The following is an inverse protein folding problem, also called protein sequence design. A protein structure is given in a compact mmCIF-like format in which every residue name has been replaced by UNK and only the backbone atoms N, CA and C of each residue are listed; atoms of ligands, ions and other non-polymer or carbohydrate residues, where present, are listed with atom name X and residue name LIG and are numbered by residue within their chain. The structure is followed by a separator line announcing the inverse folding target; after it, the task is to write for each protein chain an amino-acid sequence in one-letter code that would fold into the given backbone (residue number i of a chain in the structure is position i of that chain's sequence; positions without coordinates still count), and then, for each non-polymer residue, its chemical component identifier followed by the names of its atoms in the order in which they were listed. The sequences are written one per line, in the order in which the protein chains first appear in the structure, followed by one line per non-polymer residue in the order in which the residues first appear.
data_IF_658163226272
#
_entry.id   IF_658163226272
#
_cell.length_a   1.000
_cell.length_b   1.000
_cell.length_c   1.000
_cell.angle_alpha   90.00
_cell.angle_beta   90.00
_cell.angle_gamma   90.00
#
_symmetry.space_group_name_H-M   'P 1'
#
loop_
_entity.id
_entity.type
_entity.pdbx_description
1 polymer ?
#
# COMPACT_ATOMS: atom_id res chain seq x y z
N UNK A 1 18.41 10.93 -5.51
CA UNK A 1 17.39 11.28 -6.26
C UNK A 1 17.35 10.87 -7.39
N UNK A 2 16.38 10.20 -8.26
CA UNK A 2 16.06 10.09 -9.39
C UNK A 2 14.89 11.11 -9.44
N UNK A 3 15.14 11.81 -10.41
CA UNK A 3 14.11 12.69 -10.89
C UNK A 3 13.11 12.02 -12.32
N UNK A 4 11.71 12.38 -11.70
CA UNK A 4 10.54 12.05 -12.18
C UNK A 4 10.04 10.59 -11.91
N UNK A 5 8.90 10.37 -11.65
CA UNK A 5 8.20 9.21 -11.42
C UNK A 5 7.71 8.42 -12.92
N UNK A 6 8.56 7.95 -13.60
CA UNK A 6 8.59 7.32 -14.63
C UNK A 6 8.87 5.82 -15.14
N UNK A 7 8.75 4.79 -16.04
CA UNK A 7 9.36 3.97 -16.26
C UNK A 7 10.89 4.29 -16.60
N UNK A 8 10.75 5.27 -17.67
CA UNK A 8 11.70 5.30 -18.39
C UNK A 8 13.13 6.04 -17.62
N UNK A 9 12.77 7.22 -16.50
CA UNK A 9 13.42 7.59 -15.23
C UNK A 9 14.14 6.39 -14.46
N UNK A 10 13.25 5.69 -14.11
CA UNK A 10 13.67 4.10 -13.58
C UNK A 10 14.55 3.33 -14.03
N UNK A 11 14.32 3.01 -15.66
CA UNK A 11 14.84 2.45 -16.09
C UNK A 11 16.50 2.73 -16.62
N UNK A 12 16.57 3.92 -17.25
CA UNK A 12 17.98 4.85 -17.36
C UNK A 12 18.82 4.33 -15.86
N UNK A 13 18.14 4.56 -14.78
CA UNK A 13 19.13 4.66 -13.93
C UNK A 13 19.05 3.30 -13.35
N UNK A 14 18.61 2.44 -13.39
CA UNK A 14 19.03 0.73 -13.31
C UNK A 14 20.26 0.52 -14.32
N UNK A 15 19.75 1.09 -16.24
CA UNK A 15 20.78 0.87 -16.39
C UNK A 15 22.57 1.05 -16.31
N UNK A 16 22.24 2.45 -15.73
CA UNK A 16 23.42 3.14 -15.47
C UNK A 16 24.21 2.65 -14.24
N UNK A 17 23.79 1.36 -13.85
CA UNK A 17 24.67 0.80 -12.47
C UNK A 17 25.35 -0.63 -13.16
N UNK A 18 26.58 -0.44 -12.62
CA UNK A 18 27.56 -1.85 -12.95
C UNK A 18 27.09 -2.56 -13.00
N UNK A 19 27.45 -3.71 -13.81
CA UNK A 19 26.61 -4.96 -14.49
C UNK A 19 26.56 -6.20 -12.98
N UNK A 20 27.99 -6.06 -12.25
CA UNK A 20 27.97 -6.74 -11.01
C UNK A 20 27.14 -6.21 -9.80
N UNK A 21 26.96 -5.19 -10.15
CA UNK A 21 25.82 -4.32 -9.10
C UNK A 21 24.40 -5.45 -9.16
N UNK A 22 24.09 -5.19 -10.81
CA UNK A 22 22.49 -5.52 -11.37
C UNK A 22 22.18 -7.46 -10.81
N UNK A 23 23.63 -7.90 -11.28
CA UNK A 23 23.51 -9.31 -11.17
C UNK A 23 23.13 -9.97 -9.31
N UNK A 24 23.40 -8.93 -8.80
CA UNK A 24 23.21 -9.54 -7.50
C UNK A 24 22.43 -8.73 -6.55
N UNK A 25 21.13 -8.28 -7.30
CA UNK A 25 19.98 -7.41 -7.28
C UNK A 25 18.61 -8.89 -6.79
N UNK A 26 18.82 -9.42 -6.20
CA UNK A 26 17.85 -10.95 -6.12
C UNK A 26 17.00 -10.16 -5.92
N UNK A 27 16.04 -9.02 -4.91
CA UNK A 27 14.46 -8.56 -4.38
C UNK A 27 14.62 -7.12 -4.97
N UNK A 28 13.47 -6.97 -5.54
CA UNK A 28 13.12 -5.47 -5.64
C UNK A 28 11.61 -5.02 -5.28
N UNK A 29 11.82 -4.81 -3.50
CA UNK A 29 10.39 -4.46 -3.39
C UNK A 29 10.21 -2.84 -3.64
N UNK A 30 8.76 -2.39 -3.96
CA UNK A 30 8.46 -1.69 -4.96
C UNK A 30 6.95 -1.00 -4.92
N UNK A 31 6.55 0.06 -5.17
CA UNK A 31 4.92 0.27 -5.07
C UNK A 31 4.12 -0.47 -6.35
N UNK A 32 2.75 0.05 -6.24
CA UNK A 32 2.29 -0.51 -7.36
C UNK A 32 1.98 -0.23 -8.84
N UNK A 33 3.26 0.73 -9.22
CA UNK A 33 3.32 1.45 -10.21
C UNK A 33 3.81 0.83 -11.12
N UNK A 34 2.64 0.18 -12.51
CA UNK A 34 3.47 -0.79 -13.37
C UNK A 34 4.56 -0.05 -14.33
N UNK A 35 4.99 1.02 -14.04
CA UNK A 35 6.15 1.49 -14.75
C UNK A 35 7.26 0.53 -13.77
N UNK A 36 7.22 0.57 -13.01
CA UNK A 36 8.60 0.18 -12.16
C UNK A 36 9.21 -0.89 -12.02
N UNK A 37 7.49 -1.99 -11.83
CA UNK A 37 7.73 -3.00 -12.75
C UNK A 37 8.43 -3.59 -13.71
N UNK A 38 7.72 -3.27 -14.72
CA UNK A 38 8.21 -3.43 -16.46
C UNK A 38 10.19 -3.20 -16.03
N UNK A 39 10.42 -1.84 -15.66
CA UNK A 39 11.55 -1.37 -15.71
C UNK A 39 12.65 -2.38 -15.17
N UNK A 40 12.28 -2.78 -13.49
CA UNK A 40 12.84 -3.43 -13.10
C UNK A 40 13.01 -5.01 -13.58
N UNK A 41 12.33 -5.71 -14.18
CA UNK A 41 12.35 -6.93 -15.04
C UNK A 41 12.85 -6.74 -16.11
N UNK A 42 12.77 -5.09 -17.19
CA UNK A 42 13.74 -5.42 -18.48
C UNK A 42 15.38 -5.32 -17.96
N UNK A 43 15.24 -5.03 -16.75
CA UNK A 43 17.22 -4.23 -16.44
C UNK A 43 17.93 -5.78 -15.73
N UNK A 44 16.96 -5.91 -14.42
CA UNK A 44 17.12 -7.28 -13.75
C UNK A 44 16.38 -8.39 -14.32
N UNK A 45 16.80 -9.09 -15.06
CA UNK A 45 15.70 -10.08 -15.33
C UNK A 45 15.33 -10.97 -14.19
N UNK A 46 16.53 -11.49 -12.86
CA UNK A 46 16.61 -12.29 -12.59
C UNK A 46 15.90 -12.17 -11.43
N UNK A 47 15.12 -10.59 -10.97
CA UNK A 47 14.66 -10.82 -9.85
C UNK A 47 13.18 -10.33 -9.57
N UNK A 48 13.47 -10.96 -8.22
CA UNK A 48 11.80 -11.40 -7.35
C UNK A 48 11.41 -9.94 -7.32
N UNK A 49 10.11 -9.28 -7.90
CA UNK A 49 9.55 -8.22 -7.69
C UNK A 49 8.33 -8.42 -6.72
N UNK A 50 7.90 -7.86 -5.33
CA UNK A 50 7.17 -7.67 -4.43
C UNK A 50 6.37 -6.14 -3.95
N UNK A 51 5.63 -6.42 -4.30
CA UNK A 51 4.44 -5.13 -4.14
C UNK A 51 4.43 -4.91 -2.89
N UNK A 52 5.06 -4.13 -2.29
CA UNK A 52 4.91 -3.58 -1.03
C UNK A 52 3.09 -3.81 -0.55
N UNK A 53 3.46 -4.64 0.67
CA UNK A 53 2.07 -4.46 1.58
C UNK A 53 0.97 -3.47 2.01
N UNK A 54 1.58 -2.27 2.30
CA UNK A 54 0.95 -1.26 2.76
C UNK A 54 0.53 -0.89 1.03
N UNK A 55 1.38 -0.87 0.23
CA UNK A 55 0.89 -0.35 -1.25
C UNK A 55 -1.10 -1.25 -1.54
N UNK A 56 -1.01 -2.34 -0.96
CA UNK A 56 -1.80 -3.29 -1.18
C UNK A 56 -2.94 -3.40 -1.01
N UNK A 57 -2.69 -3.32 0.81
CA UNK A 57 -3.90 -2.94 1.50
C UNK A 57 -4.47 -1.62 1.58
N UNK A 58 -3.72 -0.90 0.87
CA UNK A 58 -4.04 0.59 0.52
C UNK A 58 -4.77 0.28 -0.44
N UNK A 59 -4.88 -0.01 -1.96
CA UNK A 59 -5.99 -0.57 -2.58
C UNK A 59 -7.05 -1.11 -2.40
N UNK A 60 -7.15 -2.38 -1.04
CA UNK A 60 -8.03 -2.68 -0.72
C UNK A 60 -9.01 -1.74 0.31
N UNK A 61 -8.60 -0.68 0.70
CA UNK A 61 -8.85 0.32 1.87
C UNK A 61 -9.24 1.60 1.00
N UNK A 62 -8.96 1.66 -0.18
CA UNK A 62 -9.35 2.48 -1.53
C UNK A 62 -10.86 1.62 -2.18
N UNK A 63 -10.40 0.64 -2.17
CA UNK A 63 -11.92 -0.02 -2.92
C UNK A 63 -13.46 0.09 -1.53
N UNK A 64 -12.37 -0.53 -0.47
CA UNK A 64 -14.18 0.29 0.70
C UNK A 64 -14.47 1.34 0.77
N UNK A 65 -13.42 2.54 1.27
CA UNK A 65 -14.20 3.90 0.85
C UNK A 65 -14.57 4.68 -0.12
N UNK A 66 -14.25 3.73 -1.44
CA UNK A 66 -15.21 4.54 -2.60
C UNK A 66 -16.74 3.74 -2.82
N UNK A 67 -16.57 2.29 -2.19
CA UNK A 67 -17.66 1.21 -1.82
C UNK A 67 -18.45 2.46 -1.15
N UNK A 68 -18.13 2.89 0.32
CA UNK A 68 -18.80 3.71 1.22
C UNK A 68 -19.30 4.51 1.07
N UNK A 69 -18.69 5.43 -0.03
CA UNK A 69 -19.06 6.93 -0.68
C UNK A 69 -20.28 6.23 -1.49
N UNK A 70 -20.27 5.41 -2.15
CA UNK A 70 -21.35 5.18 -3.38
C UNK A 70 -22.35 4.80 -2.93
N UNK A 71 -22.48 4.09 -1.73
CA UNK A 71 -23.75 3.00 -1.38
C UNK A 71 -24.39 4.46 -0.44
N UNK A 72 -23.28 5.31 0.35
CA UNK A 72 -24.21 6.65 1.34
C UNK A 72 -24.66 7.39 0.16
N UNK A 73 -23.87 7.79 -0.83
CA UNK A 73 -24.63 8.41 -1.85
C UNK A 73 -26.20 7.91 -2.64
N UNK A 74 -26.30 6.33 -2.60
CA UNK A 74 -27.49 6.04 -3.17
C UNK A 74 -28.54 5.58 -2.11
N UNK A 75 -27.91 6.29 -0.66
CA UNK A 75 -28.99 5.80 0.38
C UNK A 75 -29.39 7.42 0.55
N UNK A 76 -28.33 8.44 0.60
CA UNK A 76 -28.72 9.49 0.80
C UNK A 76 -29.13 10.76 -0.02
N UNK A 77 -28.58 10.41 -0.85
CA UNK A 77 -28.36 11.24 -2.22
C UNK A 77 -27.68 12.70 -2.29
N UNK A 78 -26.72 12.49 -1.06
CA UNK A 78 -25.32 13.65 -0.69
C UNK A 78 -24.09 12.61 -0.52
N UNK A 79 -23.17 13.28 -0.56
CA UNK A 79 -21.93 12.98 0.08
C UNK A 79 -21.83 12.97 1.34
N UNK A 80 -21.24 11.83 1.86
CA UNK A 80 -21.37 11.37 3.57
C UNK A 80 -20.64 12.92 4.85
N UNK A 81 -21.80 12.97 5.18
CA UNK A 81 -21.34 14.31 6.70
C UNK A 81 -21.75 13.78 7.86
N UNK A 82 -21.41 14.86 8.93
CA UNK A 82 -21.51 14.55 10.06
C UNK A 82 -22.97 13.99 10.35
N UNK A 83 -23.04 12.71 11.29
CA UNK A 83 -24.52 12.13 11.69
C UNK A 83 -24.86 11.03 10.50
N UNK A 84 -24.14 10.76 9.39
CA UNK A 84 -24.48 9.51 8.68
C UNK A 84 -23.62 8.53 9.08
N UNK A 85 -24.26 7.67 9.16
CA UNK A 85 -23.74 5.83 9.59
C UNK A 85 -22.66 5.29 9.21
N UNK A 86 -22.86 5.66 7.39
CA UNK A 86 -21.74 4.89 7.18
C UNK A 86 -20.22 6.12 6.96
N UNK A 87 -20.38 7.50 7.37
CA UNK A 87 -19.48 8.65 7.70
C UNK A 87 -18.96 8.31 8.40
N UNK A 88 -19.81 8.50 9.86
CA UNK A 88 -19.14 7.82 10.90
C UNK A 88 -18.69 7.04 11.56
N UNK A 89 -18.88 5.43 10.50
CA UNK A 89 -17.73 4.85 10.99
C UNK A 89 -16.86 4.21 9.94
N UNK A 90 -16.28 5.49 9.39
CA UNK A 90 -15.25 5.71 8.02
C UNK A 90 -13.83 4.90 8.61
N UNK A 91 -13.30 5.08 9.74
CA UNK A 91 -12.17 4.90 10.57
C UNK A 91 -11.81 3.77 11.00
N UNK A 92 -13.22 3.19 11.54
CA UNK A 92 -13.74 2.39 12.44
C UNK A 92 -13.43 0.48 11.39
N UNK A 93 -14.22 1.30 10.10
CA UNK A 93 -14.31 0.20 9.11
C UNK A 93 -12.45 -0.55 8.41
N UNK A 94 -11.67 1.28 8.60
CA UNK A 94 -10.30 0.63 8.12
C UNK A 94 -9.56 -0.04 9.60
N UNK A 95 -10.24 -0.14 10.57
CA UNK A 95 -9.40 -0.81 11.80
C UNK A 95 -9.06 -2.36 11.23
N UNK A 96 -8.48 -3.11 11.53
CA UNK A 96 -7.94 -4.28 12.11
C UNK A 96 -8.94 -4.75 13.04
N UNK A 97 -10.05 -6.19 12.49
CA UNK A 97 -10.64 -6.79 13.27
C UNK A 97 -10.59 -7.01 14.70
N UNK A 98 -9.33 -7.89 14.56
CA UNK A 98 -8.26 -8.28 15.77
C UNK A 98 -7.97 -6.72 16.82
N UNK A 99 -8.50 -5.46 16.17
CA UNK A 99 -7.78 -4.39 17.05
C UNK A 99 -8.69 -3.77 17.23
N UNK A 100 -10.13 -3.96 16.95
CA UNK A 100 -11.64 -3.24 18.01
C UNK A 100 -11.51 -3.85 18.74
N UNK A 101 -12.30 -2.41 19.45
CA UNK A 101 -12.52 -2.37 20.48
C UNK A 101 -14.06 -3.42 20.93
N UNK A 102 -14.56 -3.85 22.01
CA UNK A 102 -16.05 -4.46 22.20
C UNK A 102 -17.21 -3.32 21.65
N UNK A 103 -16.77 -2.48 21.81
CA UNK A 103 -17.73 -0.96 21.89
C UNK A 103 -17.81 -0.90 19.83
N UNK A 104 -16.55 -0.91 19.75
CA UNK A 104 -16.60 -0.86 18.24
C UNK A 104 -17.06 -1.98 17.05
N UNK A 105 -16.92 -3.06 17.37
CA UNK A 105 -17.30 -4.05 16.73
C UNK A 105 -19.06 -4.41 17.08
N UNK A 106 -19.22 -4.28 18.46
CA UNK A 106 -21.29 -3.73 18.36
C UNK A 106 -21.38 -2.55 17.69
N UNK A 107 -20.59 -1.65 17.20
CA UNK A 107 -21.14 -0.50 16.08
C UNK A 107 -21.01 -0.69 14.80
N UNK A 108 -20.03 -1.63 14.56
CA UNK A 108 -19.87 -2.20 13.10
C UNK A 108 -21.26 -3.46 12.95
N UNK A 109 -21.79 -4.26 14.30
CA UNK A 109 -22.76 -4.92 13.91
C UNK A 109 -23.85 -4.29 13.80
N UNK A 110 -24.32 -3.93 14.32
CA UNK A 110 -25.51 -2.52 14.16
C UNK A 110 -25.55 -1.74 13.12
N UNK A 111 -24.29 -1.85 12.88
CA UNK A 111 -24.21 -0.88 10.91
C UNK A 111 -24.49 -1.71 9.78
N UNK A 112 -24.32 -2.57 9.86
CA UNK A 112 -24.17 -3.82 9.09
C UNK A 112 -25.48 -4.79 9.24
N UNK A 113 -26.48 -4.45 10.60
CA UNK A 113 -27.82 -4.87 10.34
C UNK A 113 -28.90 -4.44 9.33
N UNK A 114 -27.96 -2.92 8.85
CA UNK A 114 -28.92 -2.61 7.85
C UNK A 114 -28.65 -3.20 6.37
N UNK A 115 -29.59 -3.89 5.32
CA UNK A 115 -29.46 -4.31 4.23
C UNK A 115 -29.03 -3.34 3.53
N UNK A 116 -29.24 -2.71 3.38
CA UNK A 116 -28.89 -1.25 3.15
C UNK A 116 -26.84 -0.76 2.53
N UNK A 117 -26.54 -1.13 3.51
CA UNK A 117 -25.12 -1.47 3.82
C UNK A 117 -24.60 -2.98 3.53
N UNK A 118 -25.24 -4.34 2.72
CA UNK A 118 -24.96 -5.35 2.84
C UNK A 118 -23.58 -4.93 1.71
N UNK A 119 -23.44 -4.29 0.43
CA UNK A 119 -22.04 -3.91 0.11
C UNK A 119 -21.01 -3.36 0.83
N UNK A 120 -21.14 -2.91 1.39
CA UNK A 120 -19.99 -2.30 2.54
C UNK A 120 -19.46 -3.63 3.35
N UNK A 121 -20.21 -4.22 3.93
CA UNK A 121 -19.85 -5.04 4.58
C UNK A 121 -19.45 -6.46 4.06
N UNK A 122 -19.62 -6.58 2.85
CA UNK A 122 -19.26 -7.51 1.87
C UNK A 122 -17.47 -7.16 1.89
N UNK A 123 -17.24 -5.71 1.27
CA UNK A 123 -16.10 -5.35 0.46
C UNK A 123 -15.31 -5.00 2.19
N UNK A 124 -16.06 -4.73 3.09
CA UNK A 124 -15.00 -4.48 4.22
C UNK A 124 -14.44 -6.21 4.93
N UNK A 125 -15.39 -6.99 4.78
CA UNK A 125 -15.20 -8.49 4.40
C UNK A 125 -13.72 -9.11 4.45
N UNK A 126 -13.99 -8.67 2.96
CA UNK A 126 -12.90 -8.37 1.72
C UNK A 126 -11.63 -7.64 2.57
N UNK A 127 -12.02 -6.25 2.96
CA UNK A 127 -10.18 -5.52 3.56
C UNK A 127 -9.91 -6.50 5.03
N UNK A 128 -10.78 -6.86 5.43
CA UNK A 128 -10.33 -7.50 6.82
C UNK A 128 -9.61 -9.22 6.64
N UNK A 129 -10.01 -10.17 5.30
CA UNK A 129 -9.61 -11.16 5.18
C UNK A 129 -7.38 -10.70 4.46
N UNK A 130 -7.54 -9.65 3.75
CA UNK A 130 -6.37 -9.35 3.23
C UNK A 130 -5.66 -9.09 4.33
N UNK A 131 -5.71 -8.10 5.63
CA UNK A 131 -5.61 -7.69 6.62
C UNK A 131 -4.89 -8.85 7.75
N UNK A 132 -5.55 -9.89 8.00
CA UNK A 132 -5.53 -11.17 8.37
C UNK A 132 -4.72 -11.70 7.99
N UNK A 133 -4.71 -11.94 6.24
CA UNK A 133 -3.63 -12.99 5.91
C UNK A 133 -2.13 -11.84 5.90
N UNK A 134 -1.81 -10.75 5.54
CA UNK A 134 -0.83 -10.19 6.67
C UNK A 134 -0.15 -10.33 7.71
N UNK A 135 -0.97 -10.06 8.73
CA UNK A 135 -1.06 -9.93 10.60
C UNK A 135 -0.54 -11.67 10.82
N UNK A 136 -0.79 -12.86 9.61
CA UNK A 136 -0.69 -13.61 10.22
C UNK A 136 0.76 -14.28 10.84
N UNK A 137 0.70 -14.63 11.47
CA UNK A 137 2.06 -15.01 12.60
C UNK A 137 2.97 -16.25 11.64
N UNK A 138 2.22 -17.35 11.22
CA UNK A 138 2.90 -18.24 10.02
C UNK A 138 2.61 -17.54 8.64
N UNK A 139 3.90 -17.38 8.04
CA UNK A 139 4.09 -17.01 7.18
C UNK A 139 3.53 -17.83 5.58
N UNK A 140 3.57 -18.83 5.70
CA UNK A 140 3.33 -19.83 4.58
C UNK A 140 1.76 -20.20 5.25
N UNK A 141 1.31 -19.79 6.09
CA UNK A 141 -0.17 -19.65 6.32
C UNK A 141 -0.92 -18.58 5.79
N UNK A 142 0.00 -17.12 5.94
CA UNK A 142 -0.71 -16.26 6.07
C UNK A 142 -0.80 -16.27 3.79
N UNK A 143 0.66 -16.63 3.07
CA UNK A 143 0.19 -16.85 2.09
C UNK A 143 -1.14 -17.49 1.44
N UNK A 144 -1.18 -18.82 1.80
CA UNK A 144 -2.17 -19.29 1.60
C UNK A 144 -3.89 -19.04 1.46
N UNK A 145 -3.75 -17.77 2.84
CA UNK A 145 -5.01 -16.62 2.86
C UNK A 145 -4.93 -16.24 1.83
N UNK A 146 -4.11 -15.34 1.61
CA UNK A 146 -3.63 -14.24 0.92
C UNK A 146 -4.14 -14.88 -1.10
N UNK A 147 -3.44 -16.02 -1.25
CA UNK A 147 -3.46 -16.59 -2.28
C UNK A 147 -5.28 -17.01 -2.24
N UNK A 148 -5.57 -17.65 -1.37
CA UNK A 148 -7.03 -18.17 -1.85
C UNK A 148 -8.09 -16.93 -1.70
N UNK A 149 -8.00 -15.53 -1.23
CA UNK A 149 -8.29 -14.41 -1.35
C UNK A 149 -8.27 -14.01 -2.74
N UNK A 150 -7.16 -13.82 -3.52
CA UNK A 150 -6.72 -13.73 -4.70
C UNK A 150 -7.56 -14.97 -5.90
N UNK A 151 -7.40 -15.85 -5.45
CA UNK A 151 -8.47 -17.03 -6.45
C UNK A 151 -10.06 -16.57 -6.08
N UNK A 152 -10.54 -16.61 -4.82
CA UNK A 152 -12.05 -15.85 -4.49
C UNK A 152 -12.33 -14.95 -5.55
N UNK A 153 -11.53 -13.56 -5.80
CA UNK A 153 -12.09 -12.59 -6.29
C UNK A 153 -11.67 -12.56 -7.69
N UNK A 154 -10.52 -13.84 -8.14
CA UNK A 154 -10.60 -13.91 -9.39
C UNK A 154 -12.14 -14.60 -10.07
N UNK A 155 -12.39 -15.47 -9.59
CA UNK A 155 -13.34 -16.52 -9.80
C UNK A 155 -14.63 -16.02 -10.40
N UNK A 156 -14.59 -15.14 -9.69
CA UNK A 156 -16.37 -13.94 -9.63
C UNK A 156 -16.31 -13.73 -8.25
N UNK A 157 -16.96 -12.63 -8.54
CA UNK A 157 -17.85 -11.83 -7.36
C UNK A 157 -18.98 -10.96 -7.87
N UNK A 158 -19.76 -11.08 -6.79
CA UNK A 158 -21.30 -10.35 -7.23
C UNK A 158 -21.61 -9.32 -8.06
N UNK A 159 -21.98 -8.60 -9.65
CA UNK A 159 -21.56 -7.62 -10.07
C UNK A 159 -22.09 -6.49 -9.19
N UNK A 160 -22.74 -6.24 -8.41
CA UNK A 160 -22.93 -5.19 -7.73
C UNK A 160 -22.03 -4.55 -6.42
N UNK A 161 -20.65 -5.65 -6.44
CA UNK A 161 -19.46 -5.42 -5.83
C UNK A 161 -18.91 -4.51 -6.67
N UNK A 162 -18.46 -3.76 -7.52
CA UNK A 162 -17.88 -2.98 -8.18
C UNK A 162 -16.53 -2.77 -8.15
N UNK A 163 -16.47 -2.23 -6.76
CA UNK A 163 -15.07 -1.85 -6.65
C UNK A 163 -14.30 -3.25 -6.10
N UNK A 164 -15.12 -4.17 -5.51
CA UNK A 164 -14.20 -5.50 -5.49
C UNK A 164 -13.76 -6.15 -7.24
N UNK A 165 -14.55 -6.12 -7.48
CA UNK A 165 -14.33 -6.56 -9.17
C UNK A 165 -13.34 -6.36 -9.48
N UNK A 166 -13.13 -4.34 -9.45
CA UNK A 166 -11.80 -3.83 -10.12
C UNK A 166 -10.58 -4.10 -8.85
N UNK A 167 -10.62 -4.58 -7.61
CA UNK A 167 -9.76 -4.67 -6.84
C UNK A 167 -8.97 -6.05 -7.64
N UNK A 168 -9.80 -7.17 -7.26
CA UNK A 168 -9.72 -8.20 -7.59
C UNK A 168 -9.03 -8.60 -9.12
N UNK A 169 -9.36 -8.21 -10.38
CA UNK A 169 -8.55 -7.78 -11.41
C UNK A 169 -7.03 -7.67 -11.46
N UNK A 170 -6.92 -6.12 -9.95
CA UNK A 170 -5.30 -5.79 -10.07
C UNK A 170 -4.71 -6.97 -9.50
N UNK A 171 -5.26 -7.62 -8.19
CA UNK A 171 -4.74 -8.30 -6.94
C UNK A 171 -4.37 -9.38 -8.31
N UNK A 172 -4.66 -10.34 -9.14
CA UNK A 172 -4.98 -11.06 -9.98
C UNK A 172 -3.66 -11.42 -11.12
N UNK A 173 -3.42 -10.35 -11.76
CA UNK A 173 -2.80 -9.02 -12.68
C UNK A 173 -1.29 -9.06 -11.99
N UNK A 174 -1.23 -9.03 -10.13
CA UNK A 174 0.22 -8.64 -9.46
C UNK A 174 0.17 -9.96 -8.31
N UNK A 175 -0.17 -10.99 -8.75
CA UNK A 175 -0.69 -11.75 -7.69
C UNK A 175 0.88 -12.62 -7.21
N UNK A 176 1.65 -13.42 -8.14
CA UNK A 176 3.00 -13.27 -7.68
C UNK A 176 4.13 -12.13 -7.00
N UNK A 177 3.83 -10.81 -7.35
CA UNK A 177 4.28 -9.82 -6.72
C UNK A 177 4.03 -9.52 -4.82
N UNK A 178 2.23 -9.68 -4.78
CA UNK A 178 1.85 -10.21 -3.71
C UNK A 178 2.23 -11.16 -2.99
N UNK A 179 2.50 -12.23 -3.55
CA UNK A 179 2.27 -13.77 -3.06
C UNK A 179 4.37 -13.89 -2.63
N UNK A 180 5.13 -12.88 -3.20
CA UNK A 180 6.30 -12.59 -3.11
C UNK A 180 7.02 -12.37 -1.99
N UNK A 181 6.07 -11.24 -1.20
CA UNK A 181 6.29 -10.88 0.36
C UNK A 181 6.34 -11.84 1.41
N UNK A 182 5.54 -12.93 1.05
CA UNK A 182 5.29 -14.09 2.31
C UNK A 182 6.42 -14.90 2.12
N UNK A 183 7.29 -15.56 0.74
CA UNK A 183 8.26 -16.51 0.55
C UNK A 183 9.83 -15.43 0.83
N UNK A 184 9.34 -13.79 1.14
CA UNK A 184 10.86 -12.95 1.70
C UNK A 184 10.28 -11.95 2.53
N UNK A 185 9.93 -12.75 3.62
CA UNK A 185 9.44 -11.58 4.95
C UNK A 185 10.95 -10.21 5.09
N UNK A 186 10.20 -8.85 5.32
CA UNK A 186 10.96 -7.97 5.39
C UNK A 186 11.57 -7.06 4.02
N UNK A 187 11.20 -7.70 2.82
CA UNK A 187 11.60 -6.81 1.39
C UNK A 187 10.18 -6.09 1.40
N UNK A 188 10.53 -4.92 2.06
CA UNK A 188 9.32 -4.06 1.92
C UNK A 188 10.16 -2.52 1.47
N UNK A 189 9.56 -1.61 0.81
CA UNK A 189 9.55 -0.30 0.77
C UNK A 189 9.49 1.01 1.55
N UNK A 190 9.12 0.12 2.90
CA UNK A 190 8.12 1.15 3.86
C UNK A 190 9.68 1.79 4.76
N UNK A 191 10.82 1.60 4.94
CA UNK A 191 11.94 2.02 5.37
C UNK A 191 11.81 3.07 4.01
N UNK A 192 12.42 3.27 2.86
CA UNK A 192 12.12 4.06 2.16
C UNK A 192 11.16 4.79 2.29
N UNK A 193 10.04 4.38 2.46
CA UNK A 193 8.74 5.70 2.83
C UNK A 193 8.92 6.52 4.17
N UNK A 194 9.50 5.43 4.82
CA UNK A 194 9.70 6.82 6.00
C UNK A 194 10.73 7.34 6.01
N UNK A 195 11.67 7.81 5.06
CA UNK A 195 12.81 8.36 5.15
C UNK A 195 11.91 9.56 3.60
N UNK A 196 11.33 9.35 2.74
CA UNK A 196 10.24 9.98 1.71
C UNK A 196 9.46 10.66 2.79
N UNK A 197 8.83 10.31 3.67
CA UNK A 197 7.72 11.06 4.29
C UNK A 197 8.49 12.04 5.39
N UNK A 198 10.04 11.99 5.99
CA UNK A 198 10.75 12.89 6.38
C UNK A 198 11.07 14.23 5.70
N UNK A 199 11.20 13.83 3.91
CA UNK A 199 11.53 14.96 2.85
C UNK A 199 10.60 15.29 2.92
N UNK A 200 9.37 14.86 2.69
CA UNK A 200 8.35 15.43 2.74
C UNK A 200 7.76 16.53 3.74
N UNK A 201 7.73 16.46 4.96
CA UNK A 201 7.64 16.89 5.89
C UNK A 201 9.10 18.36 6.00
N UNK A 202 9.92 17.56 5.65
CA UNK A 202 10.94 19.04 5.46
C UNK A 202 10.90 20.20 4.49
N UNK A 203 9.81 19.43 3.38
CA UNK A 203 9.74 20.32 2.05
C UNK A 203 8.48 21.51 2.64
N UNK A 204 7.52 20.98 3.34
CA UNK A 204 6.84 21.59 4.11
C UNK A 204 7.17 22.58 5.28
N UNK A 205 8.15 21.96 5.98
CA UNK A 205 8.66 22.83 6.98
C UNK A 205 9.40 24.12 6.38
N UNK A 206 10.13 23.91 4.82
CA UNK A 206 10.85 24.59 4.54
C UNK A 206 10.24 25.95 3.34
N UNK A 207 8.37 25.65 3.22
CA UNK A 207 7.87 26.26 2.05
C UNK A 207 8.37 26.29 0.33
N UNK A 208 8.71 25.00 0.17
CA UNK A 208 9.28 24.72 -0.84
C UNK A 208 11.16 25.13 -1.00
N UNK A 209 11.85 24.66 -1.70
CA UNK A 209 13.17 24.94 -2.22
C UNK A 209 13.26 25.15 -3.21
N UNK A 210 13.93 26.50 -3.78
CA UNK A 210 14.04 27.38 -5.17
C UNK A 210 15.43 25.92 -5.98
N UNK A 211 16.00 25.24 -4.89
CA UNK A 211 17.36 24.86 -5.68
C UNK A 211 17.78 23.45 -5.21
N UNK A 212 17.71 22.57 -6.26
CA UNK A 212 18.05 21.21 -5.77
C UNK A 212 19.24 21.14 -5.13
N UNK A 213 20.14 21.46 -5.36
CA UNK A 213 21.50 21.51 -4.33
C UNK A 213 21.33 21.69 -2.76
N UNK A 214 20.21 22.87 -2.38
CA UNK A 214 20.09 22.74 -1.48
C UNK A 214 19.03 21.81 -0.64
N UNK A 215 18.23 21.33 -1.72
CA UNK A 215 17.20 20.58 -1.15
C UNK A 215 17.96 19.21 -1.30
N UNK A 216 19.18 18.76 -1.78
CA UNK A 216 19.58 17.29 -1.32
C UNK A 216 20.14 17.39 -0.27
N UNK A 217 21.43 18.65 0.13
CA UNK A 217 21.69 19.08 1.02
C UNK A 217 21.05 18.86 2.64
N UNK A 218 19.80 19.73 1.99
CA UNK A 218 19.20 19.21 3.47
C UNK A 218 18.37 18.24 4.38
N UNK A 219 18.39 17.43 2.86
CA UNK A 219 17.83 15.93 3.06
C UNK A 219 19.01 15.54 3.91
N UNK A 220 19.95 15.38 3.37
CA UNK A 220 20.98 14.41 4.20
C UNK A 220 21.42 14.89 5.15
N UNK A 221 20.95 16.35 5.59
CA UNK A 221 21.56 16.76 6.78
C UNK A 221 20.65 15.87 8.12
N UNK A 222 19.12 16.41 7.75
CA UNK A 222 17.79 15.56 8.26
C UNK A 222 17.68 14.47 8.09
N UNK A 223 17.64 13.44 7.48
CA UNK A 223 17.72 11.84 7.05
C UNK A 223 19.07 11.35 7.70
N UNK A 224 20.21 12.28 7.47
CA UNK A 224 21.13 11.28 8.24
C UNK A 224 21.92 11.92 9.06
N UNK A 225 21.82 12.45 9.88
CA UNK A 225 21.39 13.23 11.23
C UNK A 225 22.88 14.17 11.03
N UNK A 226 23.60 14.78 12.18
CA UNK A 226 24.80 15.10 12.75
C UNK A 226 25.40 14.13 13.18
N UNK A 227 26.44 13.37 12.73
CA UNK A 227 27.57 12.31 13.36
C UNK A 227 27.85 13.95 13.79
N UNK A 228 28.35 13.93 15.28
CA UNK A 228 29.27 14.51 15.68
C UNK A 228 30.59 14.02 15.79
N UNK A 229 31.66 13.84 14.21
CA UNK A 229 32.73 13.39 15.19
C UNK A 229 33.28 14.03 16.17
N UNK A 230 32.79 13.33 17.58
CA UNK A 230 34.05 13.55 18.75
C UNK A 230 35.50 13.88 18.25
N UNK A 231 35.94 15.38 17.74
CA UNK A 231 37.76 15.26 17.34
C UNK A 231 37.53 15.16 16.06
N UNK A 232 37.15 15.92 14.58
CA UNK A 232 38.01 16.07 13.32
C UNK A 232 39.98 16.29 14.17
N UNK A 233 40.86 14.87 13.96
CA UNK A 233 41.91 14.92 13.86
C UNK A 233 42.61 15.54 15.26
N UNK A 234 43.44 14.70 15.85
CA UNK A 234 44.58 14.68 16.42
C UNK A 234 45.21 14.02 14.68
#
# INVERSE_FOLDING_TARGET
MVEGRSKQAFKSWLADRPQSWRDAVQVVAMDGFTGFKTAAVEELPDVVTVMDPFHVTRLAGEALDVCRRRVQQAIHGHRGMKGDPLYSARRTLCTGADLLTDKQATRLRSLFADDNHVEVEATWGVYQRMIAAYRHEDRSRGRELMAKLIDDLSAGVPTVLVEITKLGRTLKKRADDVLAYFDRPGTSNGPTEAINGRLEHLRGSALGFRNLTSYIARSLLETGGFRPQPHPRL
#
